data_IF_737802051897
#
_entry.id   IF_737802051897
#
_cell.length_a   1.000
_cell.length_b   1.000
_cell.length_c   1.000
_cell.angle_alpha   90.00
_cell.angle_beta   90.00
_cell.angle_gamma   90.00
#
_symmetry.space_group_name_H-M   'P 1'
#
loop_
_entity.id
_entity.type
_entity.pdbx_description
1 polymer ?
#
# COMPACT_ATOMS: atom_id res chain seq x y z
N UNK A 1 4.69 1.08 -20.02
CA UNK A 1 5.01 2.25 -19.26
C UNK A 1 6.05 2.55 -19.41
N UNK A 2 6.77 3.86 -18.94
CA UNK A 2 7.81 4.23 -18.78
C UNK A 2 8.71 3.61 -17.73
N UNK A 3 9.33 2.85 -17.47
CA UNK A 3 10.27 2.42 -16.08
C UNK A 3 10.99 3.39 -15.59
N UNK A 4 11.18 4.56 -16.09
CA UNK A 4 12.03 5.67 -15.77
C UNK A 4 11.13 6.75 -14.92
N UNK A 5 10.18 6.53 -15.08
CA UNK A 5 9.01 6.87 -13.98
C UNK A 5 8.78 6.16 -12.86
N UNK A 6 8.63 4.74 -13.46
CA UNK A 6 8.77 4.17 -12.21
C UNK A 6 9.72 4.23 -10.53
N UNK A 7 11.03 4.06 -11.87
CA UNK A 7 12.52 4.60 -11.22
C UNK A 7 12.27 6.06 -10.32
N UNK A 8 11.41 6.84 -10.85
CA UNK A 8 11.21 8.34 -10.00
C UNK A 8 10.39 8.29 -9.11
N UNK A 9 9.24 7.70 -9.18
CA UNK A 9 8.43 6.90 -8.27
C UNK A 9 9.10 6.48 -6.94
N UNK A 10 9.91 5.83 -7.39
CA UNK A 10 10.37 4.77 -5.91
C UNK A 10 11.50 6.12 -5.38
N UNK A 11 12.39 6.66 -5.91
CA UNK A 11 13.03 7.58 -5.65
C UNK A 11 12.23 8.51 -4.44
N UNK A 12 11.07 9.16 -4.98
CA UNK A 12 10.23 10.21 -4.28
C UNK A 12 9.65 9.19 -2.68
N UNK A 13 9.40 7.96 -3.14
CA UNK A 13 9.13 7.35 -2.21
C UNK A 13 10.16 7.00 -0.66
N UNK A 14 11.21 6.77 -1.26
CA UNK A 14 12.29 6.95 -0.50
C UNK A 14 12.96 8.00 0.26
N UNK A 15 12.23 9.43 -0.06
CA UNK A 15 12.80 10.38 -0.05
C UNK A 15 11.83 10.52 1.24
N UNK A 16 10.13 10.44 1.06
CA UNK A 16 9.33 10.66 1.77
C UNK A 16 9.41 9.50 3.16
N UNK A 17 9.69 8.43 3.03
CA UNK A 17 10.12 7.65 3.84
C UNK A 17 11.36 8.53 4.70
N UNK A 18 12.08 8.58 4.58
CA UNK A 18 13.38 9.21 5.01
C UNK A 18 12.67 11.08 5.74
N UNK A 19 11.88 11.48 5.41
CA UNK A 19 11.30 12.56 5.67
C UNK A 19 10.71 11.80 7.21
N UNK A 20 9.65 11.18 6.93
CA UNK A 20 8.91 10.68 8.04
C UNK A 20 9.56 9.94 9.24
N UNK A 21 10.68 9.00 8.72
CA UNK A 21 11.45 8.47 9.64
C UNK A 21 12.27 9.87 10.53
N UNK A 22 12.73 10.70 9.87
CA UNK A 22 13.20 11.91 10.61
C UNK A 22 12.25 12.76 11.31
N UNK A 23 11.06 12.86 11.11
CA UNK A 23 9.84 13.31 12.45
C UNK A 23 9.47 12.65 13.13
N UNK A 24 10.29 10.84 13.72
CA UNK A 24 9.67 10.23 13.75
C UNK A 24 8.26 9.65 13.98
N UNK A 25 7.44 10.29 12.56
CA UNK A 25 6.23 9.59 12.24
C UNK A 25 6.00 8.47 12.08
N UNK A 26 5.39 7.45 12.48
CA UNK A 26 5.10 5.86 12.77
C UNK A 26 4.39 5.57 11.41
N UNK A 27 4.57 6.00 10.50
CA UNK A 27 3.78 5.87 8.70
C UNK A 27 5.28 4.87 7.97
N UNK A 28 4.72 3.92 7.71
CA UNK A 28 5.60 3.17 6.99
C UNK A 28 5.40 3.31 5.29
N UNK A 29 6.52 3.06 4.71
CA UNK A 29 7.05 3.22 3.45
C UNK A 29 7.70 1.79 2.89
N UNK A 30 7.57 1.37 1.79
CA UNK A 30 9.08 0.69 1.28
C UNK A 30 9.15 1.13 -0.34
N UNK A 31 10.38 1.51 0.25
CA UNK A 31 11.30 2.11 -1.22
C UNK A 31 11.64 0.69 -1.96
N UNK A 32 10.90 0.13 -2.80
CA UNK A 32 11.91 -0.75 -3.59
C UNK A 32 12.88 -0.45 -4.46
N UNK A 33 13.47 -1.26 -4.82
CA UNK A 33 14.81 -0.38 -6.15
C UNK A 33 14.32 -0.99 -7.25
N UNK A 34 14.83 0.05 -8.38
CA UNK A 34 14.26 0.22 -9.58
C UNK A 34 15.58 0.82 -10.58
N UNK A 35 16.05 0.22 -11.10
CA UNK A 35 17.11 0.62 -12.19
C UNK A 35 16.91 0.58 -13.53
N UNK A 36 16.49 1.62 -14.33
CA UNK A 36 15.81 1.78 -15.81
C UNK A 36 17.10 2.10 -16.24
N UNK A 37 17.38 1.16 -17.86
CA UNK A 37 18.20 1.15 -18.75
C UNK A 37 18.00 1.83 -19.91
N UNK A 38 16.87 1.56 -20.27
CA UNK A 38 15.70 2.02 -21.15
C UNK A 38 14.19 2.66 -20.47
N UNK A 39 13.58 3.29 -21.47
CA UNK A 39 12.42 3.47 -21.04
C UNK A 39 11.50 2.29 -21.49
N UNK A 40 11.63 1.28 -21.81
CA UNK A 40 11.24 0.17 -21.91
C UNK A 40 12.23 -1.08 -20.96
N UNK A 41 12.94 -0.78 -20.21
CA UNK A 41 13.84 -2.27 -19.98
C UNK A 41 14.57 -1.74 -18.53
N UNK A 42 14.86 -2.35 -18.03
CA UNK A 42 15.78 -2.46 -16.13
C UNK A 42 15.26 -3.29 -15.42
N UNK A 43 15.81 -3.12 -14.54
CA UNK A 43 15.51 -4.39 -13.43
C UNK A 43 14.88 -3.40 -12.28
N UNK A 44 14.19 -4.52 -11.74
CA UNK A 44 13.11 -4.19 -10.88
C UNK A 44 13.58 -5.06 -9.29
N UNK A 45 13.37 -4.77 -7.72
CA UNK A 45 13.36 -5.19 -6.87
C UNK A 45 12.30 -6.18 -7.03
N UNK A 46 12.59 -7.13 -6.62
CA UNK A 46 11.18 -8.78 -6.01
C UNK A 46 10.80 -8.37 -4.75
N UNK A 47 9.77 -8.02 -4.57
CA UNK A 47 9.35 -7.89 -2.81
C UNK A 47 9.19 -9.12 -2.19
N UNK A 48 10.14 -9.63 -1.17
CA UNK A 48 10.05 -10.93 -0.91
C UNK A 48 8.76 -11.14 0.15
N UNK A 49 7.55 -12.23 -0.02
CA UNK A 49 7.44 -12.43 0.82
C UNK A 49 5.97 -11.88 0.85
N UNK A 50 5.49 -11.55 -0.23
CA UNK A 50 4.64 -10.16 -0.26
C UNK A 50 3.71 -10.81 -1.23
N UNK A 51 1.97 -11.18 -1.36
CA UNK A 51 1.18 -11.20 -2.42
C UNK A 51 0.30 -10.23 -2.57
N UNK A 52 -0.21 -9.92 -3.94
CA UNK A 52 -1.28 -8.73 -3.99
C UNK A 52 -2.65 -9.56 -3.77
N UNK A 53 -3.28 -8.16 -2.85
CA UNK A 53 -4.93 -8.24 -2.81
C UNK A 53 -5.72 -9.13 -3.87
N UNK A 54 -5.36 -9.19 -4.91
CA UNK A 54 -6.40 -9.32 -6.23
C UNK A 54 -5.48 -11.16 -6.18
N UNK A 55 -4.26 -11.30 -5.95
CA UNK A 55 -3.94 -12.89 -5.89
C UNK A 55 -4.54 -14.28 -4.90
N UNK A 56 -4.66 -12.66 -3.50
CA UNK A 56 -5.31 -13.44 -2.40
C UNK A 56 -6.32 -14.11 -2.47
N UNK A 57 -7.03 -13.17 -3.15
CA UNK A 57 -8.62 -12.93 -3.33
C UNK A 57 -9.31 -14.24 -4.37
N UNK A 58 -8.47 -14.39 -5.25
CA UNK A 58 -8.46 -15.53 -6.29
C UNK A 58 -7.42 -17.03 -5.83
N UNK A 59 -6.71 -17.13 -5.31
CA UNK A 59 -5.74 -18.15 -4.77
C UNK A 59 -5.76 -18.87 -3.43
N UNK A 60 -6.61 -18.16 -2.85
CA UNK A 60 -6.10 -18.22 -1.20
C UNK A 60 -8.04 -19.28 -0.94
N UNK A 61 -7.56 -20.54 -0.56
CA UNK A 61 -8.83 -21.30 -0.85
C UNK A 61 -9.95 -21.23 -0.18
N UNK A 62 -9.97 -20.13 1.29
CA UNK A 62 -11.15 -19.85 1.94
C UNK A 62 -11.07 -18.93 2.02
N UNK A 63 -10.88 -17.61 1.58
CA UNK A 63 -10.76 -16.23 1.46
C UNK A 63 -12.04 -16.20 1.49
N UNK A 64 -12.70 -15.07 2.45
CA UNK A 64 -14.20 -14.31 2.37
C UNK A 64 -13.51 -12.77 2.48
N UNK A 65 -12.84 -12.34 3.38
CA UNK A 65 -12.52 -11.03 3.45
C UNK A 65 -11.41 -11.05 4.07
N UNK A 66 -10.49 -9.67 3.94
CA UNK A 66 -9.12 -9.19 4.74
C UNK A 66 -9.08 -9.13 5.82
N UNK A 67 -10.42 -9.20 6.64
CA UNK A 67 -9.95 -9.55 8.07
C UNK A 67 -10.07 -10.73 8.60
N UNK A 68 -11.00 -11.54 7.84
CA UNK A 68 -10.97 -12.91 7.74
C UNK A 68 -9.13 -13.68 7.91
N UNK A 69 -8.70 -13.30 6.79
CA UNK A 69 -7.35 -13.68 6.09
C UNK A 69 -6.51 -13.10 7.49
N UNK A 70 -6.47 -11.80 7.87
CA UNK A 70 -5.59 -11.67 8.70
C UNK A 70 -5.92 -12.33 10.68
N UNK A 71 -7.08 -12.81 10.70
CA UNK A 71 -6.92 -13.70 11.81
C UNK A 71 -6.74 -14.95 11.71
N UNK A 72 -6.91 -15.79 10.11
CA UNK A 72 -6.00 -16.72 10.22
C UNK A 72 -4.71 -17.23 9.45
N UNK A 73 -4.38 -15.90 9.90
CA UNK A 73 -2.43 -15.71 9.02
C UNK A 73 -1.90 -15.36 9.95
N UNK A 74 -2.13 -14.26 10.89
CA UNK A 74 -1.65 -13.70 11.91
C UNK A 74 -2.19 -14.12 13.48
N UNK A 75 -2.79 -14.56 13.22
CA UNK A 75 -3.56 -15.30 15.03
C UNK A 75 -4.88 -14.47 14.98
N UNK A 76 -5.77 -15.19 15.77
CA UNK A 76 -6.80 -14.60 16.67
C UNK A 76 -6.68 -13.11 17.00
N UNK A 77 -7.88 -12.43 17.03
CA UNK A 77 -8.16 -10.70 17.49
C UNK A 77 -8.19 -10.87 18.97
N UNK A 78 -6.82 -10.26 19.09
CA UNK A 78 -6.54 -9.84 20.83
C UNK A 78 -4.89 -10.29 20.88
N UNK A 79 -4.45 -11.22 19.65
CA UNK A 79 -3.35 -11.73 19.70
C UNK A 79 -2.11 -10.95 19.64
N UNK A 80 -1.08 -10.98 20.37
CA UNK A 80 0.01 -10.08 20.16
C UNK A 80 0.47 -9.93 18.11
N UNK A 81 0.62 -11.30 18.34
CA UNK A 81 0.91 -11.12 16.51
C UNK A 81 -0.27 -10.12 15.33
N UNK A 82 -1.43 -10.83 15.86
CA UNK A 82 -2.68 -9.94 15.32
C UNK A 82 -2.61 -8.67 15.50
N UNK A 83 -2.17 -7.92 16.20
CA UNK A 83 -2.45 -6.58 16.92
C UNK A 83 -0.98 -6.04 16.43
N UNK A 84 0.18 -6.88 16.01
CA UNK A 84 0.85 -6.15 16.05
C UNK A 84 1.07 -6.03 13.88
N UNK A 85 0.40 -7.13 13.75
CA UNK A 85 -0.07 -7.07 11.86
C UNK A 85 -1.02 -6.15 11.54
N UNK A 86 -2.42 -5.67 12.83
CA UNK A 86 -2.59 -4.41 12.42
C UNK A 86 -2.29 -3.31 12.81
N UNK A 87 -1.42 -3.28 13.45
CA UNK A 87 -0.16 -2.00 13.84
C UNK A 87 0.44 -1.31 12.47
N UNK A 88 0.86 -2.60 11.76
CA UNK A 88 1.57 -2.41 10.52
C UNK A 88 1.01 -2.44 9.27
N UNK A 89 -0.46 -2.84 9.21
CA UNK A 89 -1.43 -2.43 8.15
C UNK A 89 -2.24 -1.28 8.49
N UNK A 90 -2.48 -0.37 9.56
CA UNK A 90 -2.77 1.23 9.61
C UNK A 90 -1.43 1.50 9.00
N UNK A 91 -0.16 1.24 10.05
CA UNK A 91 1.02 2.58 9.56
C UNK A 91 1.36 2.52 7.97
N UNK A 92 1.12 1.79 7.32
CA UNK A 92 1.68 1.32 6.00
C UNK A 92 0.41 2.09 5.22
N UNK A 93 -0.94 1.86 5.30
CA UNK A 93 -1.96 2.40 5.31
C UNK A 93 -1.79 3.89 4.93
N UNK A 94 -1.53 4.43 6.32
CA UNK A 94 -1.31 5.89 6.63
C UNK A 94 -0.22 6.07 5.70
N UNK A 95 1.20 5.70 5.21
CA UNK A 95 2.25 6.20 4.81
C UNK A 95 2.06 6.03 3.06
N UNK A 96 0.43 5.19 2.54
CA UNK A 96 0.68 5.54 1.25
C UNK A 96 -0.53 6.69 1.04
N UNK A 97 -1.06 6.12 2.13
CA UNK A 97 -2.39 7.41 2.02
C UNK A 97 -1.82 8.68 1.28
N UNK A 98 -1.21 9.18 2.47
CA UNK A 98 -0.38 10.38 2.55
C UNK A 98 0.52 10.19 1.10
N UNK A 99 1.63 9.51 0.70
CA UNK A 99 2.27 9.82 -0.91
C UNK A 99 0.85 9.17 -2.05
N UNK A 100 0.16 8.76 -2.08
CA UNK A 100 -0.87 8.94 -3.23
C UNK A 100 -1.52 10.20 -3.22
N UNK A 101 -1.81 10.84 -1.83
CA UNK A 101 -2.48 12.19 -2.08
C UNK A 101 -1.19 13.24 -2.99
N UNK A 102 -0.17 13.12 -2.16
CA UNK A 102 1.36 14.14 -2.19
C UNK A 102 1.10 13.90 -3.91
N UNK A 103 1.43 13.04 -4.23
CA UNK A 103 1.60 12.14 -5.66
C UNK A 103 0.55 12.41 -7.03
N UNK A 104 -0.73 12.62 -6.08
CA UNK A 104 -1.83 12.10 -6.94
C UNK A 104 -1.54 10.87 -7.45
N UNK A 105 -1.15 9.02 -7.22
CA UNK A 105 -1.15 8.43 -7.59
C UNK A 105 -2.69 7.81 -7.95
N UNK A 106 -2.84 7.24 -9.26
CA UNK A 106 -3.94 6.67 -9.94
C UNK A 106 -3.65 5.13 -10.11
N UNK A 107 -4.81 4.99 -10.36
CA UNK A 107 -4.92 3.08 -10.82
C UNK A 107 -4.92 2.61 -9.67
N UNK A 108 -5.44 2.89 -8.49
CA UNK A 108 -5.18 1.91 -7.09
C UNK A 108 -6.18 0.61 -6.96
N UNK A 109 -5.94 -0.66 -7.91
CA UNK A 109 -6.49 -1.54 -7.72
C UNK A 109 -5.66 -2.69 -7.10
N UNK A 110 -6.71 -3.21 -6.53
CA UNK A 110 -5.95 -4.85 -5.47
C UNK A 110 -4.82 -5.85 -6.22
N UNK A 111 -4.42 -5.47 -7.18
CA UNK A 111 -3.36 -6.16 -8.54
C UNK A 111 -2.02 -4.80 -7.91
N UNK A 112 -2.02 -3.69 -7.69
CA UNK A 112 -1.55 -2.99 -7.69
C UNK A 112 -1.04 -2.55 -6.05
N UNK A 113 -1.50 -3.54 -5.36
CA UNK A 113 -1.45 -3.17 -3.56
C UNK A 113 -1.32 -4.61 -3.01
N UNK A 114 0.18 -4.64 -2.65
CA UNK A 114 0.58 -5.90 -2.10
C UNK A 114 0.23 -5.93 -0.67
N UNK A 115 0.43 -7.06 -0.01
CA UNK A 115 -0.02 -7.21 1.61
C UNK A 115 1.86 -8.06 2.11
N UNK A 116 2.25 -7.73 2.83
CA UNK A 116 3.53 -8.83 3.30
C UNK A 116 3.50 -9.79 4.27
N UNK A 117 3.62 -10.70 4.64
CA UNK A 117 4.34 -11.76 5.83
C UNK A 117 3.97 -11.16 6.93
N UNK A 118 3.95 -9.53 7.23
CA UNK A 118 4.03 -9.11 8.78
C UNK A 118 2.48 -8.28 8.46
N UNK A 119 1.97 -7.89 7.74
CA UNK A 119 0.42 -7.18 7.52
C UNK A 119 0.78 -6.03 6.71
N UNK A 120 2.02 -5.52 6.20
CA UNK A 120 2.43 -3.95 5.83
C UNK A 120 1.26 -4.31 4.21
N UNK A 121 0.43 -3.25 4.27
CA UNK A 121 0.87 -3.01 2.49
C UNK A 121 1.73 -2.46 1.65
N UNK A 122 2.02 -2.50 0.82
CA UNK A 122 2.96 -2.15 -0.75
C UNK A 122 2.05 -2.08 -1.74
N UNK A 123 2.09 -0.66 -1.75
CA UNK A 123 2.15 -0.14 -3.58
C UNK A 123 2.59 -0.21 -4.26
N UNK A 124 2.42 -0.82 -5.55
CA UNK A 124 3.80 -0.96 -6.73
C UNK A 124 2.81 -0.52 -8.23
N UNK A 125 3.67 -0.46 -8.76
CA UNK A 125 3.09 0.17 -10.48
C UNK A 125 2.44 1.59 -10.19
N UNK A 126 3.68 2.59 -10.36
CA UNK A 126 3.80 3.91 -10.43
C UNK A 126 2.91 4.92 -11.68
N UNK A 127 2.88 3.33 -12.41
CA UNK A 127 2.91 4.15 -14.27
C UNK A 127 2.18 5.68 -14.10
N UNK A 128 1.02 5.85 -13.51
CA UNK A 128 -0.27 6.68 -13.29
C UNK A 128 0.41 7.84 -11.86
N UNK A 129 1.16 8.59 -11.94
CA UNK A 129 0.95 9.94 -10.60
C UNK A 129 1.28 10.92 -11.28
N UNK A 130 1.04 12.13 -10.55
CA UNK A 130 0.77 13.79 -11.06
C UNK A 130 -0.33 13.89 -12.05
N UNK A 131 -0.03 14.35 -13.26
CA UNK A 131 -1.06 14.87 -14.28
C UNK A 131 -1.55 13.31 -14.88
N UNK A 132 -0.57 12.50 -14.66
CA UNK A 132 -0.84 11.22 -15.88
C UNK A 132 -2.35 10.41 -15.49
N UNK A 133 -3.13 10.04 -16.15
CA UNK A 133 -4.25 9.09 -15.83
C UNK A 133 -4.39 7.99 -16.88
N UNK A 134 -5.02 6.82 -16.51
CA UNK A 134 -5.59 5.49 -17.26
C UNK A 134 -6.23 6.45 -18.64
N UNK A 135 -6.42 6.52 -19.40
CA UNK A 135 -6.83 6.64 -20.81
C UNK A 135 -7.08 8.39 -21.08
N UNK A 136 -6.42 9.08 -20.74
CA UNK A 136 -6.22 10.58 -20.86
C UNK A 136 -7.54 11.08 -19.88
N UNK A 137 -7.99 10.60 -18.80
CA UNK A 137 -9.41 11.58 -18.70
C UNK A 137 -9.25 11.73 -17.31
N UNK A 138 -9.32 12.70 -16.94
CA UNK A 138 -8.70 13.80 -15.88
C UNK A 138 -10.21 13.54 -14.68
N UNK A 139 -10.71 12.56 -14.98
CA UNK A 139 -11.99 12.01 -13.84
C UNK A 139 -12.13 10.73 -13.69
N UNK A 140 -10.71 10.24 -14.14
CA UNK A 140 -11.14 8.18 -13.57
C UNK A 140 -11.14 8.08 -12.20
N UNK A 141 -10.58 8.68 -11.42
CA UNK A 141 -10.25 8.73 -9.95
C UNK A 141 -10.49 9.82 -9.55
N UNK A 142 -11.97 10.24 -8.26
CA UNK A 142 -12.33 11.24 -7.42
C UNK A 142 -11.56 11.24 -5.83
N UNK A 143 -11.43 10.15 -5.79
CA UNK A 143 -10.95 9.80 -4.40
C UNK A 143 -9.27 10.19 -4.33
N UNK A 144 -8.75 11.31 -3.38
CA UNK A 144 -7.10 11.14 -3.16
C UNK A 144 -6.48 9.90 -3.07
N UNK A 145 -7.01 9.14 -2.48
CA UNK A 145 -6.13 7.74 -1.89
C UNK A 145 -7.45 6.29 -1.72
N UNK A 146 -6.49 5.30 -1.54
CA UNK A 146 -7.64 4.20 -1.86
C UNK A 146 -8.29 3.83 -0.37
N UNK A 147 -9.56 3.94 0.07
CA UNK A 147 -10.16 3.68 1.95
C UNK A 147 -10.91 2.49 1.02
N UNK A 148 -10.95 1.44 1.31
CA UNK A 148 -12.00 0.41 1.04
C UNK A 148 -12.61 0.16 2.44
N UNK A 149 -13.98 0.17 2.17
CA UNK A 149 -14.94 -0.88 3.38
C UNK A 149 -14.07 -1.93 3.84
N UNK A 150 -13.21 -3.06 3.52
CA UNK A 150 -12.69 -3.91 3.89
C UNK A 150 -11.46 -3.58 4.66
N UNK A 151 -10.38 -1.96 4.00
CA UNK A 151 -9.71 -1.81 4.96
C UNK A 151 -9.72 -1.24 6.01
N UNK A 152 -10.76 -0.55 5.90
CA UNK A 152 -11.91 -0.31 7.33
C UNK A 152 -12.00 -1.25 8.60
N UNK A 153 -12.52 -2.38 7.58
CA UNK A 153 -12.95 -3.75 8.68
C UNK A 153 -11.86 -4.40 9.23
N UNK A 154 -10.28 -4.20 8.91
CA UNK A 154 -9.22 -4.80 8.98
C UNK A 154 -8.87 -3.85 10.06
N UNK A 155 -9.13 -2.89 10.48
CA UNK A 155 -8.93 -1.72 11.39
C UNK A 155 -9.87 -1.68 12.34
N UNK A 156 -10.73 -2.65 12.71
CA UNK A 156 -12.49 -3.07 13.54
C UNK A 156 -13.15 -1.84 13.25
N UNK A 157 -13.19 -1.12 12.29
CA UNK A 157 -14.42 0.01 11.70
C UNK A 157 -13.92 1.78 12.48
N UNK A 158 -14.55 2.35 11.71
CA UNK A 158 -14.61 3.81 11.73
C UNK A 158 -14.63 4.40 13.28
N UNK A 159 -15.26 3.33 14.09
CA UNK A 159 -15.06 3.86 15.65
C UNK A 159 -13.56 3.47 16.32
N UNK A 160 -13.08 2.92 16.19
CA UNK A 160 -11.70 2.04 16.56
C UNK A 160 -10.79 2.69 16.91
N UNK A 161 -10.03 2.00 17.77
CA UNK A 161 -8.56 2.88 17.96
C UNK A 161 -7.71 2.96 17.11
N UNK A 162 -7.78 1.29 15.78
CA UNK A 162 -6.45 1.58 14.97
C UNK A 162 -6.92 2.96 14.16
N UNK A 163 -8.72 2.89 13.78
CA UNK A 163 -8.62 4.00 12.27
C UNK A 163 -8.40 5.49 12.93
N UNK A 164 -8.91 5.63 14.43
CA UNK A 164 -8.30 6.72 14.62
C UNK A 164 -6.96 7.13 15.28
N UNK A 165 -5.96 6.17 14.80
CA UNK A 165 -4.53 6.00 14.86
C UNK A 165 -4.60 6.02 13.36
N UNK A 166 -5.19 5.78 12.12
CA UNK A 166 -4.77 6.12 10.98
C UNK A 166 -5.36 7.15 10.71
N UNK A 167 -6.27 7.99 11.17
CA UNK A 167 -6.05 9.41 11.12
C UNK A 167 -5.49 10.33 11.52
N UNK A 168 -4.73 10.13 12.49
CA UNK A 168 -3.78 11.04 13.20
C UNK A 168 -2.30 10.99 13.01
N UNK A 169 -2.02 9.77 11.99
CA UNK A 169 -0.98 9.57 11.44
C UNK A 169 -1.23 10.59 9.55
#
# INVERSE_FOLDING_TARGET
DDLRQEQLASQLIRCVANILANGRVPAWLYPYDIVAISFRGGIMEAIPNTISIDSLRKNHPHFTDLKHFFQEHFGQSGSDSYENAKANFVESLAGYSILCFLLQVKDRHNGNILLDNKGHIIHIDFGFFFLSSPGKNSGFESAPFKLTAEFIEVMDGVNSHAFNKFREL
#
